data_IF_406096921408
#
_entry.id   IF_406096921408
#
_cell.length_a   1.000
_cell.length_b   1.000
_cell.length_c   1.000
_cell.angle_alpha   90.00
_cell.angle_beta   90.00
_cell.angle_gamma   90.00
#
_symmetry.space_group_name_H-M   'P 1'
#
loop_
_entity.id
_entity.type
_entity.pdbx_description
1 polymer ?
#
# COMPACT_ATOMS: atom_id res chain seq x y z
N UNK A 1 7.82 16.03 -16.71
CA UNK A 1 6.05 15.83 -16.99
C UNK A 1 5.84 14.85 -15.86
N UNK A 2 6.82 14.09 -15.71
CA UNK A 2 6.40 12.34 -14.52
C UNK A 2 5.91 13.11 -12.92
N UNK A 3 6.05 14.27 -12.86
CA UNK A 3 5.92 14.86 -11.11
C UNK A 3 4.09 15.57 -11.68
N UNK A 4 3.82 15.80 -12.42
CA UNK A 4 2.87 16.02 -12.59
C UNK A 4 1.45 15.00 -13.17
N UNK A 5 2.25 13.68 -13.83
CA UNK A 5 1.09 12.49 -13.74
C UNK A 5 1.07 12.20 -12.54
N UNK A 6 2.26 11.57 -11.55
CA UNK A 6 2.26 12.01 -10.14
C UNK A 6 1.17 12.05 -9.29
N UNK A 7 1.01 13.57 -9.32
CA UNK A 7 0.66 14.46 -8.35
C UNK A 7 -1.02 13.80 -9.20
N UNK A 8 -1.32 14.44 -10.45
CA UNK A 8 -3.26 13.92 -10.44
C UNK A 8 -3.09 12.61 -10.58
N UNK A 9 -2.32 11.76 -10.66
CA UNK A 9 -2.97 10.26 -10.00
C UNK A 9 -3.02 10.07 -8.92
N UNK A 10 -1.96 10.37 -8.01
CA UNK A 10 -1.99 10.14 -6.24
C UNK A 10 -3.27 11.08 -5.86
N UNK A 11 -3.07 12.32 -6.07
CA UNK A 11 -4.16 13.01 -6.32
C UNK A 11 -5.75 12.53 -6.46
N UNK A 12 -5.64 11.96 -7.42
CA UNK A 12 -7.24 11.54 -7.52
C UNK A 12 -7.51 10.56 -6.92
N UNK A 13 -6.55 8.87 -6.35
CA UNK A 13 -6.95 8.18 -5.88
C UNK A 13 -7.15 8.83 -4.17
N UNK A 14 -6.58 9.83 -3.80
CA UNK A 14 -6.77 10.46 -2.15
C UNK A 14 -8.25 11.03 -3.27
N UNK A 15 -8.89 11.77 -3.69
CA UNK A 15 -9.97 12.10 -3.72
C UNK A 15 -11.28 10.94 -4.12
N UNK A 16 -10.65 9.78 -4.42
CA UNK A 16 -11.29 8.53 -4.71
C UNK A 16 -12.20 8.08 -2.74
N UNK A 17 -10.86 8.32 -2.41
CA UNK A 17 -10.97 7.78 -0.41
C UNK A 17 -11.55 8.66 -0.16
N UNK A 18 -11.29 10.26 -0.59
CA UNK A 18 -12.01 11.21 0.54
C UNK A 18 -13.52 10.74 -0.10
N UNK A 19 -14.30 11.05 -1.20
CA UNK A 19 -15.56 10.27 -1.60
C UNK A 19 -16.14 9.49 -0.59
N UNK A 20 -15.36 8.33 -0.94
CA UNK A 20 -16.09 6.85 0.17
C UNK A 20 -15.79 7.29 1.60
N UNK A 21 -15.20 7.94 2.23
CA UNK A 21 -15.36 8.74 3.37
C UNK A 21 -17.02 9.31 3.55
N UNK A 22 -16.30 10.78 2.80
CA UNK A 22 -18.10 11.08 3.35
C UNK A 22 -19.16 11.07 2.32
N UNK A 23 -19.33 10.49 1.44
CA UNK A 23 -20.73 9.77 0.94
C UNK A 23 -21.08 8.56 1.22
N UNK A 24 -20.12 7.56 1.32
CA UNK A 24 -20.10 5.94 1.81
C UNK A 24 -20.32 5.79 2.91
N UNK A 25 -19.54 7.30 4.15
CA UNK A 25 -19.09 7.02 5.40
C UNK A 25 -18.14 5.79 5.84
N UNK A 26 -17.46 5.15 5.21
CA UNK A 26 -16.80 4.24 5.40
C UNK A 26 -15.90 4.85 6.64
N UNK A 27 -15.87 4.07 7.71
CA UNK A 27 -14.62 4.49 8.70
C UNK A 27 -13.36 4.00 7.76
N UNK A 28 -11.86 4.99 8.18
CA UNK A 28 -10.74 5.03 8.02
C UNK A 28 -10.13 3.84 7.83
N UNK A 29 -10.46 2.49 8.44
CA UNK A 29 -10.47 1.12 8.71
C UNK A 29 -10.77 0.54 7.71
N UNK A 30 -12.11 0.76 7.46
CA UNK A 30 -12.43 -0.03 5.98
C UNK A 30 -12.20 0.93 4.67
N UNK A 31 -11.89 1.94 4.51
CA UNK A 31 -11.01 2.40 3.42
C UNK A 31 -9.46 2.25 3.43
N UNK A 32 -8.89 1.66 4.27
CA UNK A 32 -7.71 1.07 4.00
C UNK A 32 -7.62 -0.09 3.83
N UNK A 33 -9.02 -1.24 3.99
CA UNK A 33 -8.49 -2.39 3.95
C UNK A 33 -9.34 -2.58 2.10
N UNK A 34 -10.11 -1.62 1.84
CA UNK A 34 -10.30 -1.66 0.38
C UNK A 34 -9.78 -1.29 -0.20
N UNK A 35 -8.73 -0.16 -0.24
CA UNK A 35 -7.45 0.44 -0.97
C UNK A 35 -6.45 -0.93 -1.04
N UNK A 36 -6.36 -1.85 -0.23
CA UNK A 36 -4.98 -2.77 -0.17
C UNK A 36 -5.68 -4.11 -1.02
N UNK A 37 -6.97 -4.26 -0.36
CA UNK A 37 -7.51 -4.96 -1.63
C UNK A 37 -7.72 -4.79 -3.04
N UNK A 38 -8.13 -3.64 -3.28
CA UNK A 38 -7.99 -2.96 -4.78
C UNK A 38 -6.60 -3.74 -5.45
N UNK A 39 -5.82 -3.05 -4.55
CA UNK A 39 -4.28 -2.97 -4.84
C UNK A 39 -3.56 -4.25 -5.70
N UNK A 40 -3.65 -5.33 -4.29
CA UNK A 40 -3.53 -6.88 -4.35
C UNK A 40 -4.42 -7.11 -5.78
N UNK A 41 -5.83 -6.81 -5.82
CA UNK A 41 -6.53 -7.20 -7.21
C UNK A 41 -5.73 -6.70 -8.59
N UNK A 42 -5.36 -5.72 -8.25
CA UNK A 42 -4.65 -5.00 -9.94
C UNK A 42 -3.53 -5.29 -10.26
N UNK A 43 -2.40 -5.89 -8.77
CA UNK A 43 -1.26 -6.17 -8.83
C UNK A 43 -1.38 -7.72 -9.63
N UNK A 44 -2.37 -8.59 -9.25
CA UNK A 44 -2.62 -9.77 -9.86
C UNK A 44 -3.30 -9.84 -11.11
N UNK A 45 -3.42 -8.86 -11.75
CA UNK A 45 -4.13 -8.61 -13.00
C UNK A 45 -2.48 -7.41 -13.71
N UNK A 46 -1.39 -7.63 -13.09
CA UNK A 46 -1.11 -6.76 -13.84
C UNK A 46 -0.90 -5.50 -14.17
N UNK A 47 -1.85 -5.04 -13.81
CA UNK A 47 -2.34 -3.50 -13.40
C UNK A 47 -1.77 -2.58 -13.25
N UNK A 48 -1.58 -2.49 -11.96
CA UNK A 48 -0.68 -1.86 -10.82
C UNK A 48 0.66 -1.35 -11.28
N UNK A 49 1.68 -2.24 -11.87
CA UNK A 49 2.89 -2.35 -12.50
C UNK A 49 3.21 -1.35 -13.45
N UNK A 50 1.83 -1.34 -14.05
CA UNK A 50 1.71 -0.29 -15.53
C UNK A 50 1.25 0.81 -15.25
N UNK A 51 0.49 1.13 -13.82
CA UNK A 51 0.36 2.24 -13.27
C UNK A 51 1.46 2.99 -12.56
N UNK A 52 2.42 1.91 -12.11
CA UNK A 52 3.39 2.42 -11.24
C UNK A 52 4.77 2.89 -12.67
N UNK A 53 5.04 2.17 -13.88
CA UNK A 53 5.61 2.95 -14.85
C UNK A 53 4.92 4.17 -15.40
N UNK A 54 3.29 4.88 -15.07
CA UNK A 54 2.86 5.75 -15.61
C UNK A 54 3.01 6.69 -14.49
N UNK A 55 2.84 6.54 -13.57
CA UNK A 55 2.83 8.03 -12.21
C UNK A 55 3.73 7.81 -11.20
N UNK A 56 4.74 6.60 -11.43
CA UNK A 56 5.54 6.94 -10.66
C UNK A 56 5.16 6.63 -8.83
N UNK A 57 5.94 8.23 -8.31
CA UNK A 57 5.18 8.24 -6.91
C UNK A 57 3.58 8.29 -6.65
N UNK A 58 2.92 8.65 -7.64
CA UNK A 58 1.96 8.70 -7.59
C UNK A 58 0.88 7.55 -7.48
N UNK A 59 1.74 6.85 -7.70
CA UNK A 59 1.01 4.78 -7.76
C UNK A 59 1.61 4.34 -6.80
N UNK A 60 3.12 4.33 -6.36
CA UNK A 60 3.12 4.27 -5.31
C UNK A 60 3.49 4.60 -3.55
N UNK A 61 2.99 5.42 -3.76
CA UNK A 61 2.96 6.62 -2.56
C UNK A 61 1.49 6.31 -1.38
N UNK A 62 0.54 6.39 -2.29
CA UNK A 62 -0.60 5.85 -1.94
C UNK A 62 -0.99 4.07 -1.21
N UNK A 63 -1.78 4.06 0.04
CA UNK A 63 -1.65 2.75 0.24
C UNK A 63 -2.14 1.57 -0.53
N UNK A 64 -2.80 1.92 -1.76
CA UNK A 64 -3.18 0.76 -2.91
C UNK A 64 -1.91 0.06 -2.96
N UNK A 65 -0.85 0.76 -2.73
CA UNK A 65 0.58 0.26 -3.40
C UNK A 65 0.95 -0.84 -2.15
N UNK A 66 0.64 -0.77 -0.95
CA UNK A 66 0.79 -1.81 0.05
C UNK A 66 0.12 -3.31 -0.53
N UNK A 67 -1.21 -3.38 -0.91
CA UNK A 67 -1.93 -4.10 -1.49
C UNK A 67 -0.84 -4.96 -2.95
N UNK A 68 -0.70 -4.25 -3.37
CA UNK A 68 0.47 -4.49 -4.50
C UNK A 68 1.61 -5.08 -4.18
N UNK A 69 2.39 -4.86 -2.95
CA UNK A 69 3.65 -5.00 -2.85
C UNK A 69 3.15 -6.38 -1.96
N UNK A 70 2.46 -6.66 -1.15
CA UNK A 70 1.72 -8.00 -0.41
C UNK A 70 2.01 -8.89 -1.64
N UNK A 71 0.84 -8.78 -2.85
CA UNK A 71 0.86 -9.77 -3.10
C UNK A 71 1.42 -10.20 -4.19
N UNK A 72 2.69 -9.64 -4.68
CA UNK A 72 3.89 -9.04 -5.65
C UNK A 72 5.29 -10.31 -5.06
N UNK A 73 5.26 -10.07 -3.13
CA UNK A 73 6.01 -10.31 -2.48
C UNK A 73 5.60 -11.93 -2.15
N UNK A 74 4.24 -12.14 -1.85
CA UNK A 74 3.57 -13.68 -2.53
C UNK A 74 4.21 -14.13 -3.26
N UNK A 75 3.87 -13.71 -4.71
CA UNK A 75 3.64 -14.30 -5.32
C UNK A 75 5.13 -14.92 -5.98
N UNK A 76 6.26 -13.72 -5.20
CA UNK A 76 7.88 -13.92 -6.11
C UNK A 76 8.46 -15.03 -5.25
N UNK A 77 8.10 -15.29 -4.11
CA UNK A 77 8.48 -16.25 -2.79
C UNK A 77 7.63 -17.34 -3.46
N UNK A 78 6.88 -17.55 -3.84
CA UNK A 78 5.85 -18.69 -4.08
C UNK A 78 6.82 -19.29 -5.38
N UNK A 79 6.92 -18.40 -6.41
CA UNK A 79 7.66 -19.10 -7.60
C UNK A 79 9.01 -20.26 -6.87
N UNK A 80 9.09 -19.63 -5.86
CA UNK A 80 10.88 -20.33 -4.90
C UNK A 80 10.36 -21.45 -3.99
N UNK A 81 9.12 -21.58 -3.29
CA UNK A 81 8.98 -22.58 -2.46
C UNK A 81 7.72 -22.95 -2.43
N UNK A 82 7.11 -22.48 -3.54
CA UNK A 82 5.41 -23.18 -3.75
C UNK A 82 5.04 -22.55 -3.16
N UNK A 83 3.67 -22.92 -2.77
CA UNK A 83 2.44 -22.79 -1.64
C UNK A 83 2.98 -22.49 -0.39
N UNK A 84 3.98 -23.05 0.25
CA UNK A 84 5.40 -22.34 1.22
C UNK A 84 5.54 -21.23 0.97
N UNK A 85 5.95 -20.75 -0.03
CA UNK A 85 6.23 -19.10 -0.51
C UNK A 85 5.20 -17.99 -0.15
N UNK A 86 3.80 -18.80 -0.47
CA UNK A 86 3.04 -17.27 -0.26
C UNK A 86 3.27 -16.57 1.28
N UNK A 87 3.21 -17.41 2.25
CA UNK A 87 3.29 -17.06 3.61
C UNK A 87 4.61 -16.20 4.01
N UNK A 88 5.21 -17.32 2.95
CA UNK A 88 7.37 -16.64 3.76
C UNK A 88 7.43 -14.83 2.88
N UNK A 89 6.67 -14.88 1.86
CA UNK A 89 7.00 -13.84 0.53
C UNK A 89 6.08 -12.65 1.16
N UNK A 90 4.93 -12.66 2.15
CA UNK A 90 4.10 -11.69 1.34
C UNK A 90 4.45 -10.48 2.45
N UNK A 91 5.22 -10.72 3.59
CA UNK A 91 5.81 -9.49 3.80
C UNK A 91 6.74 -8.70 3.46
N UNK A 92 7.62 -9.81 2.94
CA UNK A 92 9.05 -9.90 2.40
C UNK A 92 9.46 -7.89 2.14
N UNK A 93 8.80 -7.34 0.99
CA UNK A 93 8.62 -5.99 0.33
C UNK A 93 8.24 -4.89 1.14
N UNK A 94 7.24 -5.31 2.25
CA UNK A 94 6.86 -4.41 3.18
C UNK A 94 7.61 -4.10 4.80
N UNK A 95 8.01 -5.22 4.29
CA UNK A 95 8.67 -5.77 6.15
C UNK A 95 9.52 -4.22 6.45
N UNK A 96 10.47 -3.68 5.50
CA UNK A 96 11.09 -2.55 5.94
C UNK A 96 10.51 -1.99 6.67
N UNK A 97 9.59 -0.97 5.60
CA UNK A 97 8.56 0.08 6.47
C UNK A 97 7.77 -0.48 7.79
N UNK A 98 6.82 -1.10 7.54
CA UNK A 98 6.66 -1.81 8.99
C UNK A 98 7.50 -1.59 10.17
N UNK A 99 8.72 -2.19 10.28
CA UNK A 99 9.60 -2.53 10.89
C UNK A 99 10.26 -0.77 11.53
N UNK A 100 10.59 0.49 10.44
CA UNK A 100 11.06 1.26 10.78
C UNK A 100 10.09 2.24 11.46
N UNK A 101 8.18 1.37 10.79
CA UNK A 101 7.58 2.51 11.73
C UNK A 101 7.10 2.25 12.99
N UNK A 102 7.54 0.91 13.64
CA UNK A 102 7.83 0.53 14.81
C UNK A 102 8.58 0.68 15.72
N UNK A 103 10.09 1.03 15.00
CA UNK A 103 11.10 1.07 15.81
C UNK A 103 10.81 2.89 16.16
N UNK A 104 10.87 3.52 15.15
CA UNK A 104 10.62 4.66 15.42
C UNK A 104 9.06 5.36 16.29
N UNK A 105 8.38 4.71 16.44
CA UNK A 105 7.28 5.19 16.72
C UNK A 105 7.22 5.04 18.42
N UNK A 106 8.17 3.57 18.64
CA UNK A 106 8.67 3.41 20.02
C UNK A 106 9.23 4.62 20.75
N UNK A 107 10.33 4.66 19.94
CA UNK A 107 11.55 6.00 20.14
C UNK A 107 10.61 7.09 20.67
N UNK A 108 9.89 7.35 19.60
CA UNK A 108 9.07 8.48 20.13
C UNK A 108 8.31 8.71 20.88
N UNK A 109 7.79 7.26 21.39
CA UNK A 109 6.61 6.95 22.74
C UNK A 109 7.62 6.95 23.97
N UNK A 110 8.81 7.04 23.68
CA UNK A 110 9.58 6.96 25.17
C UNK A 110 9.87 8.98 25.69
N UNK A 111 9.61 10.11 24.47
CA UNK A 111 10.09 11.16 24.88
C UNK A 111 8.81 11.89 25.25
N UNK A 112 8.05 11.52 24.39
CA UNK A 112 6.73 12.49 24.44
C UNK A 112 5.59 11.48 24.88
N UNK A 113 4.44 11.97 25.05
CA UNK A 113 3.35 11.22 25.63
C UNK A 113 2.38 10.99 25.02
N UNK A 114 2.04 9.67 23.30
CA UNK A 114 1.39 9.78 22.57
C UNK A 114 -0.33 9.80 23.52
N UNK A 115 -1.23 10.15 22.39
CA UNK A 115 -2.49 10.28 23.05
C UNK A 115 -3.23 9.12 22.00
N UNK A 116 -3.32 7.59 22.53
CA UNK A 116 -4.12 6.85 21.88
C UNK A 116 -5.85 7.04 22.05
#
# INVERSE_FOLDING_TARGET
MDFIYAFLVGGAICVIGQLLLDFAKLTPAHLMATFVVIGAILDGFGLYDKLIKFAGAGATVPITSFGHSLLHGAMHAAEKHGYLGIGIGMFSLTSAGISAAILFSFFIALICKPKG
#
